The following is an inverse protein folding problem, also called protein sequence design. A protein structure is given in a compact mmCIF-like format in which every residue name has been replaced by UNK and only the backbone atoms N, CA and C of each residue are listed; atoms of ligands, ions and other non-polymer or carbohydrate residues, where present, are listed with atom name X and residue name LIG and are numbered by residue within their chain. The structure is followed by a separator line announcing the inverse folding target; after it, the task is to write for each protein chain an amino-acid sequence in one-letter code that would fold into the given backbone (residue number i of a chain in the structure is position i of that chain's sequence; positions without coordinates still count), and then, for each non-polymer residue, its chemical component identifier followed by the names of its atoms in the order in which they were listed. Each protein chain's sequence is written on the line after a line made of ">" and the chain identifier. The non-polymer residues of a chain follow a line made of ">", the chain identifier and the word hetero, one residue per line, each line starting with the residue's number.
data_IF_670986182988
#
_entry.id   IF_670986182988
#
_cell.length_a   1.000
_cell.length_b   1.000
_cell.length_c   1.000
_cell.angle_alpha   90.00
_cell.angle_beta   90.00
_cell.angle_gamma   90.00
#
_symmetry.space_group_name_H-M   'P 1'
#
loop_
_entity.id
_entity.type
_entity.pdbx_description
1 polymer ?
#
# COMPACT_ATOMS: atom_id res chain seq x y z
N UNK A 1 65.95 8.92 18.25
CA UNK A 1 65.28 7.74 18.09
C UNK A 1 64.07 8.86 18.31
N UNK A 2 62.83 9.19 17.38
CA UNK A 2 61.73 9.71 16.91
C UNK A 2 60.40 9.03 16.84
N UNK A 3 60.24 9.02 18.30
CA UNK A 3 58.69 7.69 18.62
C UNK A 3 57.39 8.82 18.15
N UNK A 4 56.88 8.38 17.03
CA UNK A 4 55.30 9.22 16.46
C UNK A 4 54.35 8.39 17.36
N UNK A 5 54.00 9.31 18.78
CA UNK A 5 52.64 8.45 18.81
C UNK A 5 51.89 9.15 18.10
N UNK A 6 50.49 7.76 17.27
CA UNK A 6 49.90 8.32 16.32
C UNK A 6 48.17 7.73 16.89
N UNK A 7 48.32 8.26 17.76
CA UNK A 7 46.52 8.76 18.22
C UNK A 7 45.55 8.23 17.24
N UNK A 8 44.93 7.03 17.26
CA UNK A 8 44.10 6.83 16.73
C UNK A 8 43.00 6.83 17.19
N UNK A 9 42.45 8.02 16.73
CA UNK A 9 40.68 8.58 17.11
C UNK A 9 39.51 7.92 16.36
N UNK A 10 38.94 6.69 16.99
CA UNK A 10 37.71 6.02 16.61
C UNK A 10 36.22 6.90 17.04
N UNK A 11 36.47 7.37 15.64
CA UNK A 11 34.69 8.02 15.39
C UNK A 11 33.74 7.07 15.61
N UNK A 12 32.98 6.70 16.46
CA UNK A 12 31.97 6.41 16.37
C UNK A 12 30.64 6.68 15.90
N UNK A 13 30.15 6.20 14.49
CA UNK A 13 28.85 6.75 13.37
C UNK A 13 27.77 6.12 14.82
N UNK A 14 27.00 6.95 15.05
CA UNK A 14 25.58 6.72 15.18
C UNK A 14 24.51 6.28 14.32
N UNK A 15 24.19 5.08 13.74
CA UNK A 15 23.49 4.95 13.20
C UNK A 15 22.34 5.60 13.20
N UNK A 16 21.69 6.69 13.02
CA UNK A 16 20.18 7.32 13.02
C UNK A 16 19.25 6.14 12.28
N UNK A 17 18.82 5.49 12.60
CA UNK A 17 18.35 4.39 11.73
C UNK A 17 16.75 5.46 11.42
N UNK A 18 17.14 5.63 9.78
CA UNK A 18 16.11 6.02 8.97
C UNK A 18 14.77 5.24 9.28
N UNK A 19 13.79 5.26 9.79
CA UNK A 19 12.53 4.56 9.99
C UNK A 19 11.98 4.60 8.71
N UNK A 20 12.23 3.34 7.76
CA UNK A 20 11.83 2.67 6.69
C UNK A 20 10.53 3.93 6.26
N UNK A 21 10.62 4.68 5.43
CA UNK A 21 9.36 5.31 4.87
C UNK A 21 8.33 4.01 3.91
N UNK A 22 7.88 3.95 4.38
CA UNK A 22 6.22 3.00 3.77
C UNK A 22 6.30 3.27 2.42
N UNK A 23 6.45 2.64 1.53
CA UNK A 23 6.29 2.35 -0.02
C UNK A 23 5.01 3.32 -0.08
N UNK A 24 4.09 3.84 0.29
CA UNK A 24 3.00 3.97 -0.37
C UNK A 24 3.10 5.11 -2.05
N UNK A 25 2.29 4.69 -2.63
CA UNK A 25 2.14 5.20 -3.78
C UNK A 25 2.27 7.37 -3.83
N UNK A 26 3.23 7.37 -4.47
CA UNK A 26 3.36 9.02 -4.41
C UNK A 26 2.11 9.40 -4.67
N UNK A 27 1.46 10.32 -4.01
CA UNK A 27 0.41 11.48 -4.41
C UNK A 27 -0.98 10.47 -4.11
N UNK A 28 -0.87 9.80 -3.41
CA UNK A 28 -2.14 9.17 -2.65
C UNK A 28 -2.71 9.81 -1.51
N UNK A 29 -3.62 10.42 -1.93
CA UNK A 29 -4.03 11.65 -0.82
C UNK A 29 -4.55 10.49 0.23
N UNK A 30 -5.04 9.09 -0.26
CA UNK A 30 -5.53 7.83 1.36
C UNK A 30 -4.67 7.71 2.50
N UNK A 31 -3.05 8.58 1.98
CA UNK A 31 -2.29 8.27 3.02
C UNK A 31 -1.62 9.84 2.81
N UNK A 32 -1.84 10.14 4.72
CA UNK A 32 -1.65 11.32 5.30
C UNK A 32 -0.29 11.11 6.30
N UNK A 33 0.62 11.53 6.43
CA UNK A 33 2.20 11.34 7.46
C UNK A 33 2.24 12.47 8.19
N UNK A 34 1.43 12.54 9.12
CA UNK A 34 1.39 14.13 10.59
C UNK A 34 2.71 14.32 10.76
N UNK A 35 3.07 15.45 11.32
CA UNK A 35 4.28 16.13 11.36
C UNK A 35 4.99 15.32 12.78
N UNK A 36 3.96 14.43 13.76
CA UNK A 36 4.97 13.52 14.42
C UNK A 36 5.41 11.93 13.98
N UNK A 37 5.22 12.35 12.80
CA UNK A 37 5.48 10.50 12.09
C UNK A 37 4.27 10.01 12.23
N UNK A 38 3.12 10.16 12.65
CA UNK A 38 2.29 9.37 12.62
C UNK A 38 1.39 9.04 11.16
N UNK A 39 0.88 7.92 10.90
CA UNK A 39 0.52 7.90 9.81
C UNK A 39 -1.16 7.53 10.07
N UNK A 40 -2.03 8.65 8.96
CA UNK A 40 -3.53 8.25 8.87
C UNK A 40 -3.88 7.66 7.50
N UNK A 41 -4.31 6.71 7.59
CA UNK A 41 -4.94 5.69 6.28
C UNK A 41 -6.14 5.88 6.26
N UNK A 42 -6.89 6.24 4.77
CA UNK A 42 -8.50 6.20 4.67
C UNK A 42 -8.31 4.47 3.39
N UNK A 43 -9.39 3.71 3.79
CA UNK A 43 -9.86 2.62 2.58
C UNK A 43 -11.24 3.52 2.14
N UNK A 44 -11.10 3.05 0.90
CA UNK A 44 -12.39 3.43 0.32
C UNK A 44 -14.05 2.61 0.92
N UNK A 45 -14.74 3.57 1.37
CA UNK A 45 -15.83 3.36 2.10
C UNK A 45 -16.78 2.05 1.23
N UNK A 46 -17.29 1.59 2.02
CA UNK A 46 -18.65 0.36 1.94
C UNK A 46 -19.44 1.35 0.86
N UNK A 47 -19.91 0.63 -0.18
CA UNK A 47 -21.18 0.91 -0.42
C UNK A 47 -22.18 1.20 -0.09
N UNK A 48 -23.39 2.44 0.28
CA UNK A 48 -24.96 2.05 0.88
C UNK A 48 -25.49 0.46 0.85
N UNK A 49 -25.15 -0.01 -0.90
CA UNK A 49 -25.98 -1.09 -1.26
C UNK A 49 -25.45 -2.36 -0.59
N UNK A 50 -26.39 -3.68 -0.37
CA UNK A 50 -25.78 -4.46 -0.42
C UNK A 50 -24.55 -5.62 -0.97
N UNK A 51 -23.24 -5.68 -0.76
CA UNK A 51 -22.48 -6.69 -1.12
C UNK A 51 -22.65 -7.74 -1.23
N UNK A 52 -22.40 -8.59 -2.16
CA UNK A 52 -22.08 -10.14 -2.14
C UNK A 52 -20.64 -10.04 -0.76
N UNK A 53 -21.34 -11.76 -0.08
CA UNK A 53 -20.09 -12.10 0.53
C UNK A 53 -18.83 -11.62 0.21
N UNK A 54 -17.99 -11.52 1.34
CA UNK A 54 -16.62 -11.16 0.89
C UNK A 54 -15.60 -12.17 0.74
N UNK A 55 -15.07 -12.08 -0.54
CA UNK A 55 -14.36 -13.32 -0.93
C UNK A 55 -12.86 -13.03 -0.02
N UNK A 56 -12.64 -14.54 0.44
CA UNK A 56 -11.38 -14.01 1.37
C UNK A 56 -10.30 -14.58 0.62
N UNK A 57 -8.89 -13.53 1.23
CA UNK A 57 -7.43 -13.55 0.33
C UNK A 57 -6.91 -14.66 0.38
N UNK A 58 -7.64 -15.89 1.44
CA UNK A 58 -6.84 -17.16 1.38
C UNK A 58 -7.57 -18.79 0.41
N UNK A 59 -8.78 -17.66 -0.38
CA UNK A 59 -9.17 -18.40 -1.12
C UNK A 59 -8.66 -18.57 -2.84
N UNK A 60 -8.18 -19.40 -3.24
CA UNK A 60 -7.97 -19.36 -4.43
C UNK A 60 -8.82 -18.59 -5.47
N UNK A 61 -9.93 -19.32 -5.68
CA UNK A 61 -10.84 -18.69 -6.33
C UNK A 61 -11.63 -17.28 -6.45
N UNK A 62 -11.22 -16.88 -5.52
CA UNK A 62 -11.07 -15.22 -5.09
C UNK A 62 -10.25 -13.94 -5.73
N UNK A 63 -8.57 -14.94 -6.40
CA UNK A 63 -7.60 -14.40 -6.23
C UNK A 63 -7.20 -14.18 -7.89
N UNK A 64 -8.11 -14.87 -8.42
CA UNK A 64 -8.13 -14.76 -10.32
C UNK A 64 -8.16 -13.58 -10.76
N UNK A 65 -8.93 -12.67 -10.51
CA UNK A 65 -8.81 -11.68 -10.73
C UNK A 65 -8.09 -10.71 -10.57
N UNK A 66 -7.26 -11.11 -10.16
CA UNK A 66 -5.57 -10.10 -9.98
C UNK A 66 -5.85 -9.28 -8.30
N UNK A 67 -4.85 -8.78 -7.53
CA UNK A 67 -4.90 -7.97 -6.38
C UNK A 67 -5.13 -6.48 -6.25
N UNK A 68 -6.03 -6.09 -5.29
CA UNK A 68 -6.29 -4.46 -5.59
C UNK A 68 -5.13 -4.53 -4.34
N UNK A 69 -4.44 -3.58 -4.64
CA UNK A 69 -2.99 -3.04 -3.43
C UNK A 69 -3.62 -1.76 -2.49
N UNK A 70 -3.88 -1.95 -1.16
CA UNK A 70 -4.67 -1.06 -0.50
C UNK A 70 -3.62 -0.32 0.59
N UNK A 71 -3.95 0.80 0.93
CA UNK A 71 -3.24 1.33 2.07
C UNK A 71 -4.15 0.92 3.08
N UNK A 72 -3.69 0.53 4.40
CA UNK A 72 -4.62 0.80 5.31
C UNK A 72 -3.95 0.64 6.63
N UNK A 73 -4.05 0.94 7.65
CA UNK A 73 -3.25 0.58 9.20
C UNK A 73 -2.31 0.25 9.08
N UNK A 74 -2.33 -1.12 8.94
CA UNK A 74 -1.52 -2.53 9.02
C UNK A 74 -0.11 -1.92 7.75
N UNK A 75 -0.31 -1.08 6.83
CA UNK A 75 0.70 -1.11 5.75
C UNK A 75 -0.02 -1.36 4.17
N UNK A 76 0.74 -0.95 3.24
CA UNK A 76 0.23 -1.84 2.53
C UNK A 76 -0.31 -3.48 1.98
N UNK A 77 -1.43 -3.73 1.70
CA UNK A 77 -2.03 -4.84 1.58
C UNK A 77 -2.28 -5.30 0.06
N UNK A 78 -2.61 -6.68 -0.13
CA UNK A 78 -2.91 -7.19 -1.13
C UNK A 78 -4.02 -7.59 -1.00
N UNK A 79 -5.68 -6.98 -1.79
CA UNK A 79 -6.77 -7.58 -1.53
C UNK A 79 -7.60 -8.17 -2.59
N UNK A 80 -8.19 -9.26 -2.45
CA UNK A 80 -9.45 -9.15 -3.25
C UNK A 80 -10.37 -8.16 -4.13
N UNK A 81 -10.55 -7.11 -2.72
CA UNK A 81 -11.36 -6.06 -3.66
C UNK A 81 -10.98 -4.52 -2.87
N UNK A 82 -11.52 -3.74 -3.23
CA UNK A 82 -11.06 -2.19 -2.95
C UNK A 82 -11.12 -2.03 -1.67
N UNK A 83 -12.16 -2.32 -0.73
CA UNK A 83 -12.71 -1.76 0.02
C UNK A 83 -11.79 -2.53 1.72
N UNK A 84 -11.11 -3.38 1.49
CA UNK A 84 -10.23 -4.08 2.75
C UNK A 84 -11.28 -4.17 3.79
N UNK A 85 -12.78 -4.62 3.50
CA UNK A 85 -13.17 -5.80 4.45
C UNK A 85 -12.24 -7.03 5.15
N UNK A 86 -12.56 -7.03 6.45
CA UNK A 86 -11.70 -8.27 7.05
C UNK A 86 -11.74 -9.43 6.42
N UNK A 87 -10.94 -10.03 6.56
CA UNK A 87 -10.79 -11.40 6.04
C UNK A 87 -10.43 -10.90 4.26
N UNK A 88 -10.39 -10.24 3.67
CA UNK A 88 -10.04 -10.00 2.15
C UNK A 88 -9.04 -9.50 1.82
N UNK A 89 -8.07 -9.17 2.92
CA UNK A 89 -6.91 -8.79 2.76
C UNK A 89 -5.70 -9.71 3.01
N UNK A 90 -4.51 -9.88 3.01
CA UNK A 90 -3.66 -10.34 3.02
C UNK A 90 -2.36 -9.52 3.04
N UNK A 91 -0.63 -9.67 3.54
CA UNK A 91 -0.09 -9.31 3.77
C UNK A 91 1.02 -8.89 2.28
N UNK A 92 1.53 -7.48 1.57
CA UNK A 92 1.52 -7.57 0.40
C UNK A 92 3.04 -8.04 -0.02
N UNK A 93 2.69 -9.06 -1.31
CA UNK A 93 4.42 -9.17 -1.27
C UNK A 93 4.66 -8.26 -2.62
N UNK A 94 4.65 -7.52 -2.72
CA UNK A 94 4.80 -6.51 -3.67
C UNK A 94 6.76 -6.23 -3.69
N UNK A 95 7.28 -6.28 -4.91
CA UNK A 95 8.78 -6.47 -4.56
C UNK A 95 9.46 -7.67 -4.44
N UNK A 96 8.25 -8.47 -3.59
CA UNK A 96 8.76 -10.29 -3.49
C UNK A 96 8.36 -10.83 -4.82
N UNK A 97 6.79 -10.61 -5.28
CA UNK A 97 6.61 -11.30 -6.41
C UNK A 97 6.17 -10.29 -7.45
N UNK A 98 6.40 -10.88 -8.50
CA UNK A 98 5.88 -10.32 -10.14
C UNK A 98 4.70 -11.12 -10.93
N UNK A 99 3.59 -10.29 -9.86
CA UNK A 99 2.19 -10.40 -10.56
C UNK A 99 1.53 -9.36 -10.51
N UNK A 100 0.45 -9.46 -11.82
CA UNK A 100 -0.42 -8.09 -11.89
C UNK A 100 -1.26 -7.44 -10.78
N UNK A 101 -1.24 -6.44 -10.26
CA UNK A 101 -1.68 -5.77 -9.02
C UNK A 101 -2.75 -4.89 -9.81
N UNK A 102 -3.45 -4.20 -8.95
CA UNK A 102 -4.09 -3.24 -9.41
C UNK A 102 -3.69 -1.55 -8.24
N UNK A 103 -3.53 -0.85 -8.35
CA UNK A 103 -3.29 0.10 -7.17
C UNK A 103 -4.28 1.00 -6.63
N UNK A 104 -4.86 0.72 -5.60
CA UNK A 104 -6.55 1.47 -4.87
C UNK A 104 -5.86 2.92 -4.41
N UNK A 105 -5.95 4.09 -5.10
CA UNK A 105 -5.76 5.43 -4.55
C UNK A 105 -6.77 6.25 -4.37
N UNK A 106 -6.65 7.15 -3.61
CA UNK A 106 -7.25 8.68 -3.90
C UNK A 106 -6.58 9.48 -4.65
N UNK A 107 -7.20 10.18 -5.44
CA UNK A 107 -6.93 11.15 -5.79
C UNK A 107 -7.91 12.49 -6.19
N UNK A 108 -7.88 13.83 -5.70
CA UNK A 108 -8.70 14.76 -5.66
C UNK A 108 -10.33 14.06 -5.18
N UNK A 109 -10.06 13.72 -4.04
CA UNK A 109 -11.08 12.93 -3.17
C UNK A 109 -11.69 12.04 -4.03
N UNK A 110 -11.01 11.60 -5.02
CA UNK A 110 -12.10 10.21 -5.78
C UNK A 110 -10.81 8.79 -5.63
N UNK A 111 -11.74 7.96 -5.52
CA UNK A 111 -11.20 6.88 -5.22
C UNK A 111 -11.07 5.91 -6.74
N UNK A 112 -9.43 5.68 -7.07
CA UNK A 112 -9.17 5.36 -8.43
C UNK A 112 -8.53 4.28 -8.29
N UNK A 113 -8.36 3.39 -9.26
CA UNK A 113 -7.64 1.94 -9.68
C UNK A 113 -6.51 2.54 -10.61
N UNK A 114 -5.45 2.57 -10.50
CA UNK A 114 -4.09 2.78 -10.94
C UNK A 114 -3.15 1.67 -11.63
N UNK A 115 -3.11 0.99 -13.02
CA UNK A 115 -1.77 0.34 -13.54
C UNK A 115 -0.95 0.13 -12.64
N UNK A 116 -0.11 1.25 -12.21
CA UNK A 116 1.34 0.79 -11.78
C UNK A 116 1.17 1.44 -10.25
N UNK A 117 2.09 1.52 -9.17
CA UNK A 117 1.94 2.60 -8.04
C UNK A 117 2.26 3.85 -8.24
N UNK A 118 1.63 4.37 -9.29
CA UNK A 118 2.13 6.00 -9.86
C UNK A 118 0.70 6.54 -10.06
N UNK A 119 0.43 7.66 -9.52
CA UNK A 119 -0.72 8.43 -10.05
C UNK A 119 -0.63 8.92 -11.05
N UNK A 120 0.66 8.96 -12.09
CA UNK A 120 0.46 9.25 -13.47
C UNK A 120 0.39 8.68 -14.15
N UNK A 121 0.17 7.32 -13.77
CA UNK A 121 -0.19 6.12 -14.27
C UNK A 121 -1.75 6.21 -15.14
N UNK A 122 -1.94 4.95 -15.89
CA UNK A 122 -3.19 4.95 -16.19
C UNK A 122 -4.36 4.51 -15.00
N UNK A 123 -4.87 5.50 -14.79
CA UNK A 123 -6.16 5.63 -13.08
C UNK A 123 -7.55 5.27 -14.02
N UNK A 124 -8.73 4.59 -13.41
CA UNK A 124 -9.40 4.83 -13.86
C UNK A 124 -10.49 4.60 -12.59
N UNK A 125 -11.85 5.50 -12.52
CA UNK A 125 -12.32 6.24 -11.59
C UNK A 125 -13.05 4.56 -11.02
N UNK A 126 -12.91 4.21 -9.80
CA UNK A 126 -13.87 3.01 -9.25
C UNK A 126 -15.19 2.70 -9.22
N UNK A 127 -15.66 4.40 -9.41
CA UNK A 127 -17.04 4.83 -9.65
C UNK A 127 -17.66 3.93 -11.20
N UNK A 128 -16.56 3.74 -11.60
CA UNK A 128 -16.93 3.34 -13.13
C UNK A 128 -16.46 1.94 -13.76
N UNK A 129 -15.96 1.01 -12.31
CA UNK A 129 -15.83 0.03 -12.66
C UNK A 129 -17.33 -0.80 -11.95
N UNK A 130 -17.69 -1.35 -13.14
CA UNK A 130 -18.85 -2.59 -12.50
C UNK A 130 -18.56 -2.88 -11.52
N UNK A 131 -19.22 -3.13 -10.34
CA UNK A 131 -19.03 -3.90 -9.24
C UNK A 131 -18.79 -5.25 -9.71
N UNK A 132 -17.48 -5.54 -9.07
CA UNK A 132 -16.85 -6.86 -9.81
C UNK A 132 -17.58 -8.18 -8.89
N UNK A 133 -18.86 -8.29 -9.31
CA UNK A 133 -19.39 -9.36 -9.22
C UNK A 133 -18.34 -10.51 -9.53
N UNK A 134 -17.94 -11.48 -8.55
CA UNK A 134 -17.05 -12.69 -9.14
C UNK A 134 -18.08 -13.36 -9.79
N UNK A 135 -18.06 -13.72 -11.10
CA UNK A 135 -18.93 -14.76 -11.89
C UNK A 135 -18.22 -15.61 -11.44
#
# INVERSE_FOLDING_TARGET
>A
MKTYCKVVAVAVLALVGTGASAQFVNGNEAVNVMPDGTRRVETPPLPAATLAAPCAADKPACTASGWRMVETAEGLRECTEIYARPGTCRPSTFGADKRPRLWIVKLRGQWMQCQFPDISSKCVSTKALPYSAVQ
#
